data_IF_884711065891
#
_entry.id   IF_884711065891
#
_cell.length_a   1.000
_cell.length_b   1.000
_cell.length_c   1.000
_cell.angle_alpha   90.00
_cell.angle_beta   90.00
_cell.angle_gamma   90.00
#
_symmetry.space_group_name_H-M   'P 1'
#
loop_
_entity.id
_entity.type
_entity.pdbx_description
1 polymer ?
#
# COMPACT_ATOMS: atom_id res chain seq x y z
N UNK A 1 -22.69 -12.89 -14.64
CA UNK A 1 -22.83 -12.37 -14.33
C UNK A 1 -22.46 -12.28 -14.13
N UNK A 2 -21.87 -12.99 -13.86
CA UNK A 2 -21.43 -12.53 -13.15
C UNK A 2 -21.01 -12.13 -13.31
N UNK A 3 -20.49 -12.44 -13.40
CA UNK A 3 -20.18 -12.23 -12.82
C UNK A 3 -19.06 -12.29 -12.29
N UNK A 4 -18.41 -12.85 -13.11
CA UNK A 4 -18.16 -12.74 -11.94
C UNK A 4 -17.32 -12.27 -11.06
N UNK A 5 -17.97 -12.17 -11.80
CA UNK A 5 -17.20 -11.35 -11.21
C UNK A 5 -17.19 -11.42 -10.40
N UNK A 6 -17.66 -11.02 -9.95
CA UNK A 6 -17.55 -10.41 -8.58
C UNK A 6 -16.16 -11.22 -8.85
N UNK A 7 -16.24 -12.25 -8.89
CA UNK A 7 -15.17 -12.51 -9.12
C UNK A 7 -14.03 -11.50 -9.46
N UNK A 8 -13.89 -10.29 -9.67
CA UNK A 8 -13.46 -9.68 -10.31
C UNK A 8 -13.16 -8.48 -9.10
N UNK A 9 -13.56 -9.43 -7.50
CA UNK A 9 -12.73 -8.65 -6.19
C UNK A 9 -11.53 -8.43 -6.29
N UNK A 10 -10.36 -7.86 -6.02
CA UNK A 10 -9.37 -8.45 -5.50
C UNK A 10 -9.02 -8.59 -4.39
N UNK A 11 -8.04 -9.98 -4.18
CA UNK A 11 -7.75 -10.15 -3.03
C UNK A 11 -6.72 -9.84 -1.95
N UNK A 12 -6.49 -9.12 -1.18
CA UNK A 12 -5.12 -9.11 -0.62
C UNK A 12 -5.51 -9.23 0.92
N UNK A 13 -4.48 -9.67 1.60
CA UNK A 13 -4.43 -9.73 3.19
C UNK A 13 -4.74 -8.22 3.83
N UNK A 14 -4.87 -8.01 5.25
CA UNK A 14 -4.98 -6.55 5.77
C UNK A 14 -3.58 -5.93 5.45
N UNK A 15 -2.43 -6.87 6.05
CA UNK A 15 -1.34 -5.88 5.77
C UNK A 15 -1.17 -5.37 4.60
N UNK A 16 -1.40 -6.76 3.16
CA UNK A 16 -1.23 -6.02 2.21
C UNK A 16 -2.12 -4.88 1.58
N UNK A 17 -3.31 -4.55 2.13
CA UNK A 17 -3.97 -3.53 2.40
C UNK A 17 -3.54 -2.41 2.45
N UNK A 18 -3.07 -2.17 3.73
CA UNK A 18 -2.44 -1.06 4.54
C UNK A 18 -1.39 -1.02 3.57
N UNK A 19 -0.50 -1.56 2.61
CA UNK A 19 0.49 -0.98 1.85
C UNK A 19 -0.08 -0.20 0.71
N UNK A 20 -1.23 -1.01 0.01
CA UNK A 20 -1.84 -0.19 -1.19
C UNK A 20 -2.89 1.04 -0.64
N UNK A 21 -3.17 0.77 0.41
CA UNK A 21 -3.71 2.41 1.28
C UNK A 21 -2.71 3.36 1.44
N UNK A 22 -1.62 3.10 1.78
CA UNK A 22 -0.78 4.05 1.93
C UNK A 22 -0.24 4.52 0.88
N UNK A 23 -0.05 3.72 -0.76
CA UNK A 23 0.55 4.05 -1.43
C UNK A 23 -0.66 5.22 -1.86
N UNK A 24 -1.88 4.97 -2.01
CA UNK A 24 -2.61 5.44 -2.57
C UNK A 24 -3.07 6.95 -1.91
N UNK A 25 -2.73 6.59 -0.30
CA UNK A 25 -3.06 7.83 0.18
C UNK A 25 -1.52 8.78 0.07
N UNK A 26 -0.68 8.48 0.06
CA UNK A 26 0.47 9.21 -0.55
C UNK A 26 0.66 9.77 -1.34
N UNK A 27 0.12 9.21 -2.77
CA UNK A 27 -0.06 9.58 -3.86
C UNK A 27 -0.77 11.04 -4.29
N UNK A 28 -2.13 10.64 -3.22
CA UNK A 28 -3.04 11.61 -2.81
C UNK A 28 -2.49 13.29 -2.49
N UNK A 29 -2.15 13.02 -1.57
CA UNK A 29 -1.21 14.26 -1.14
C UNK A 29 0.16 14.73 -1.21
N UNK A 30 1.17 14.07 -1.96
CA UNK A 30 2.23 14.35 -2.25
C UNK A 30 2.07 14.62 -4.57
N UNK A 31 0.92 13.77 -4.81
CA UNK A 31 0.93 14.11 -6.44
C UNK A 31 2.27 13.12 -6.89
N UNK A 32 2.75 12.75 -6.20
CA UNK A 32 3.80 11.52 -6.66
C UNK A 32 3.54 10.63 -5.58
N UNK A 33 3.84 8.49 -6.83
CA UNK A 33 4.10 7.84 -5.55
C UNK A 33 5.46 7.95 -4.40
N UNK A 34 4.76 7.24 -3.43
CA UNK A 34 6.34 6.96 -2.59
C UNK A 34 7.53 6.03 -3.14
N UNK A 35 8.92 6.50 -2.67
CA UNK A 35 9.43 5.69 -3.15
C UNK A 35 9.54 4.67 -1.50
N UNK A 36 10.45 3.59 -1.62
CA UNK A 36 10.63 2.46 -1.13
C UNK A 36 11.19 2.98 0.25
N UNK A 37 11.59 4.06 0.09
CA UNK A 37 12.32 4.59 1.63
C UNK A 37 10.92 4.99 2.42
N UNK A 38 10.27 5.76 1.49
CA UNK A 38 8.87 6.20 2.27
C UNK A 38 8.05 5.09 3.15
N UNK A 39 7.94 4.05 2.63
CA UNK A 39 7.20 3.11 2.68
C UNK A 39 7.96 2.25 3.64
N UNK A 40 9.20 1.97 3.78
CA UNK A 40 9.86 1.65 5.22
C UNK A 40 9.48 2.35 6.58
N UNK A 41 9.45 3.66 6.39
CA UNK A 41 9.61 4.97 7.12
C UNK A 41 7.96 4.32 7.77
N UNK A 42 6.76 4.62 7.26
CA UNK A 42 5.73 4.25 7.55
C UNK A 42 5.52 3.49 8.32
N UNK A 43 5.88 2.14 7.84
CA UNK A 43 5.42 0.49 8.70
C UNK A 43 6.74 0.41 9.30
N UNK A 44 7.69 1.16 9.09
CA UNK A 44 9.09 0.37 10.19
C UNK A 44 9.08 -1.06 10.40
N UNK A 45 9.40 -1.19 8.53
CA UNK A 45 10.26 -2.39 8.38
C UNK A 45 11.58 -1.97 7.70
N UNK A 46 11.96 -3.47 7.38
CA UNK A 46 13.54 -3.21 6.66
C UNK A 46 13.36 -3.50 5.53
N UNK A 47 14.32 -2.58 4.69
CA UNK A 47 14.12 -2.29 3.01
C UNK A 47 14.03 -3.90 2.52
N UNK A 48 14.61 -5.07 2.82
CA UNK A 48 14.12 -6.53 2.66
C UNK A 48 12.57 -6.96 2.10
N UNK A 49 12.10 -6.21 3.70
CA UNK A 49 10.80 -6.98 3.65
C UNK A 49 9.83 -5.62 2.68
N UNK A 50 10.01 -4.41 2.97
CA UNK A 50 9.44 -3.86 1.56
C UNK A 50 9.61 -4.25 0.20
N UNK A 51 11.00 -4.53 0.10
CA UNK A 51 10.94 -5.28 -1.23
C UNK A 51 9.80 -6.55 -1.56
N UNK A 52 10.42 -7.22 -0.74
CA UNK A 52 9.55 -8.33 -0.73
C UNK A 52 7.79 -8.48 -0.71
N UNK A 53 7.80 -7.62 -0.01
CA UNK A 53 6.04 -7.24 -0.14
C UNK A 53 5.80 -6.32 -1.66
N UNK A 54 6.32 -5.24 -2.48
CA UNK A 54 6.78 -5.00 -3.22
C UNK A 54 6.20 -5.70 -4.78
N UNK A 55 6.79 -6.93 -4.47
CA UNK A 55 7.10 -8.02 -5.54
C UNK A 55 5.96 -8.89 -5.31
N UNK A 56 5.15 -9.65 -4.21
CA UNK A 56 4.43 -9.88 -3.56
C UNK A 56 3.03 -9.05 -4.12
N UNK A 57 2.82 -7.78 -3.89
CA UNK A 57 1.98 -7.09 -4.77
C UNK A 57 2.21 -6.73 -6.22
N UNK A 58 2.58 -6.85 -6.61
CA UNK A 58 2.93 -6.80 -8.42
C UNK A 58 2.70 -8.04 -8.86
N UNK A 59 3.40 -9.09 -8.48
CA UNK A 59 2.87 -11.01 -8.55
C UNK A 59 1.30 -10.91 -9.06
N UNK A 60 0.32 -10.47 -7.61
CA UNK A 60 -0.87 -10.41 -7.63
C UNK A 60 -1.48 -9.31 -8.52
N UNK A 61 -1.08 -8.60 -9.32
CA UNK A 61 -1.63 -7.74 -9.84
C UNK A 61 -2.24 -6.61 -9.61
N UNK A 62 -1.70 -5.86 -8.19
CA UNK A 62 -2.54 -4.82 -7.37
C UNK A 62 -1.56 -4.25 -7.26
N UNK A 63 -0.59 -3.98 -8.15
CA UNK A 63 0.10 -3.06 -7.90
C UNK A 63 0.88 -2.65 -9.42
N UNK A 64 1.64 -1.99 -10.47
CA UNK A 64 2.63 -1.95 -11.79
C UNK A 64 3.53 -1.02 -10.88
N UNK A 65 4.86 -1.18 -11.37
CA UNK A 65 6.66 -0.61 -11.10
C UNK A 65 7.08 -0.64 -12.45
N UNK A 66 7.77 0.59 -12.87
CA UNK A 66 8.45 0.80 -14.04
C UNK A 66 9.69 0.03 -13.23
N UNK A 67 10.31 -0.70 -13.81
CA UNK A 67 12.06 -1.22 -13.68
C UNK A 67 13.10 -0.37 -14.02
N UNK A 68 13.53 0.13 -12.57
CA UNK A 68 14.38 1.22 -12.55
C UNK A 68 14.20 2.46 -12.36
N UNK A 69 12.81 2.81 -11.96
CA UNK A 69 11.80 4.07 -12.15
C UNK A 69 12.00 4.29 -10.70
N UNK A 70 12.58 5.53 -9.76
CA UNK A 70 11.82 4.98 -8.23
C UNK A 70 10.63 5.91 -8.50
N UNK A 71 9.63 5.78 -7.30
CA UNK A 71 8.56 6.97 -7.94
C UNK A 71 7.36 6.17 -8.54
N UNK A 72 7.39 5.36 -9.01
CA UNK A 72 6.65 4.81 -10.29
C UNK A 72 5.70 3.68 -10.05
N UNK A 73 5.51 2.95 -8.29
CA UNK A 73 4.33 2.51 -7.91
C UNK A 73 3.20 2.90 -8.33
N UNK A 74 2.12 2.39 -9.04
CA UNK A 74 1.07 2.35 -9.50
C UNK A 74 -0.13 1.43 -9.11
N UNK A 75 -0.67 1.66 -7.80
CA UNK A 75 -1.95 0.62 -7.56
C UNK A 75 -3.05 0.72 -8.57
N UNK A 76 -2.70 -0.62 -8.59
CA UNK A 76 -4.27 -1.42 -9.31
C UNK A 76 -5.32 -1.26 -9.07
N UNK A 77 -5.84 -1.44 -7.72
CA UNK A 77 -7.08 -2.13 -7.12
C UNK A 77 -7.46 -0.62 -7.23
N UNK A 78 -9.08 -0.94 -7.05
CA UNK A 78 -10.33 -0.08 -7.30
C UNK A 78 -10.24 1.28 -6.17
N UNK A 79 -10.16 2.53 -5.78
CA UNK A 79 -9.69 2.54 -4.33
C UNK A 79 -11.13 2.94 -3.76
N UNK A 80 -12.06 2.23 -4.31
CA UNK A 80 -13.46 1.95 -3.56
C UNK A 80 -12.97 0.77 -2.65
N UNK A 81 -12.33 -0.08 -3.03
CA UNK A 81 -11.45 -1.58 -2.32
C UNK A 81 -10.47 -1.62 -1.75
N UNK A 82 -10.58 0.16 -1.39
CA UNK A 82 -9.44 -0.18 -0.67
C UNK A 82 -9.45 -0.08 0.87
N UNK A 83 -8.87 -0.50 1.87
CA UNK A 83 -9.28 -0.44 3.24
C UNK A 83 -8.74 0.82 3.85
N UNK A 84 -9.23 1.57 5.02
CA UNK A 84 -9.06 2.43 5.47
C UNK A 84 -7.05 2.43 5.92
N UNK A 85 -6.62 3.36 5.95
CA UNK A 85 -5.48 3.53 6.41
C UNK A 85 -5.11 3.38 7.76
N UNK A 86 -4.64 3.09 8.70
CA UNK A 86 -4.44 3.25 9.95
C UNK A 86 -3.46 3.55 10.39
N UNK A 87 -3.35 4.59 10.79
CA UNK A 87 -2.20 5.04 11.56
C UNK A 87 -1.90 4.30 12.73
N UNK A 88 -0.45 4.28 12.67
CA UNK A 88 0.72 3.42 12.99
C UNK A 88 0.85 2.08 12.74
N UNK A 89 -0.27 1.66 11.85
CA UNK A 89 -0.47 0.33 11.61
C UNK A 89 1.33 -0.53 11.07
N UNK A 90 1.89 -1.43 11.64
CA UNK A 90 2.98 -1.79 11.54
C UNK A 90 4.04 -0.96 12.21
N UNK A 91 3.74 -0.22 13.72
CA UNK A 91 4.17 0.85 14.41
C UNK A 91 3.90 0.24 15.50
N UNK A 92 4.82 0.68 16.57
CA UNK A 92 4.63 1.06 17.64
C UNK A 92 3.22 1.84 18.12
N UNK A 93 2.57 1.49 18.74
CA UNK A 93 1.60 2.14 19.25
C UNK A 93 1.92 3.29 20.01
N UNK A 94 1.77 4.15 19.69
CA UNK A 94 2.06 5.42 20.99
C UNK A 94 1.00 5.80 21.43
N UNK A 95 0.77 6.30 21.67
CA UNK A 95 -0.44 7.17 22.18
C UNK A 95 -0.11 8.08 22.19
N UNK A 96 -0.44 8.65 22.44
CA UNK A 96 -0.65 9.35 22.07
C UNK A 96 -1.35 10.49 22.23
N UNK A 97 -1.85 11.14 22.04
CA UNK A 97 -2.17 11.63 22.45
C UNK A 97 -2.47 12.61 22.65
N UNK A 98 -1.90 13.13 22.37
CA UNK A 98 -2.74 13.98 22.44
C UNK A 98 -3.93 14.46 22.77
N UNK A 99 -3.77 15.39 23.07
CA UNK A 99 -4.25 15.34 22.85
C UNK A 99 -4.67 16.77 22.94
N UNK A 100 -4.79 17.29 22.71
CA UNK A 100 -4.77 18.29 22.32
C UNK A 100 -5.81 18.79 21.78
#
# INVERSE_FOLDING_TARGET
MNRAASDSLPVFTPRQGQYLAFIHAYTLVNGRPPAQADIQRFFQVTPPSVHQMLLTLERGGLISRRPGAPRSIAVLVNRSDLPALEPGYGQPVKITVTRY
#
